data_IF_416376064358
#
_entry.id   IF_416376064358
#
_cell.length_a   1.000
_cell.length_b   1.000
_cell.length_c   1.000
_cell.angle_alpha   90.00
_cell.angle_beta   90.00
_cell.angle_gamma   90.00
#
_symmetry.space_group_name_H-M   'P 1'
#
loop_
_entity.id
_entity.type
_entity.pdbx_description
1 polymer ?
#
# COMPACT_ATOMS: atom_id res chain seq x y z
N UNK A 1 -18.16 10.02 -45.42
CA UNK A 1 -16.68 9.96 -44.77
C UNK A 1 -16.51 12.02 -44.80
N UNK A 2 -17.26 12.96 -45.08
CA UNK A 2 -17.17 14.33 -44.71
C UNK A 2 -17.61 14.95 -43.11
N UNK A 3 -18.31 13.36 -42.69
CA UNK A 3 -18.98 14.40 -40.89
C UNK A 3 -17.62 13.94 -40.09
N UNK A 4 -16.84 13.41 -40.21
CA UNK A 4 -16.00 12.93 -39.06
C UNK A 4 -14.57 14.54 -39.39
N UNK A 5 -14.43 15.00 -40.18
CA UNK A 5 -13.42 15.95 -40.44
C UNK A 5 -13.82 16.95 -39.56
N UNK A 6 -15.19 17.34 -40.17
CA UNK A 6 -16.26 18.26 -39.39
C UNK A 6 -15.96 18.55 -37.57
N UNK A 7 -16.19 17.35 -37.34
CA UNK A 7 -16.55 17.40 -35.88
C UNK A 7 -15.01 17.56 -34.83
N UNK A 8 -13.95 16.74 -35.94
CA UNK A 8 -12.57 17.22 -35.21
C UNK A 8 -12.44 18.08 -35.59
N UNK A 9 -12.64 19.15 -36.64
CA UNK A 9 -12.15 20.47 -36.41
C UNK A 9 -12.33 21.14 -35.57
N UNK A 10 -14.53 21.22 -34.99
CA UNK A 10 -14.52 21.60 -33.60
C UNK A 10 -13.87 21.21 -32.73
N UNK A 11 -14.13 20.07 -32.13
CA UNK A 11 -12.89 19.50 -30.62
C UNK A 11 -11.59 20.17 -30.66
N UNK A 12 -10.57 20.54 -31.82
CA UNK A 12 -9.73 21.15 -31.58
C UNK A 12 -9.80 22.10 -31.62
N UNK A 13 -10.34 22.76 -32.18
CA UNK A 13 -10.81 24.64 -32.17
C UNK A 13 -11.62 25.00 -30.69
N UNK A 14 -11.89 24.21 -29.92
CA UNK A 14 -12.61 23.94 -28.59
C UNK A 14 -11.21 23.74 -27.55
N UNK A 15 -10.82 23.03 -27.76
CA UNK A 15 -9.21 22.03 -26.61
C UNK A 15 -8.10 23.56 -27.39
N UNK A 16 -7.85 23.96 -28.06
CA UNK A 16 -6.82 25.37 -28.33
C UNK A 16 -7.77 26.48 -27.70
N UNK A 17 -8.66 26.69 -27.80
CA UNK A 17 -9.29 28.13 -27.12
C UNK A 17 -9.26 27.90 -25.37
N UNK A 18 -9.38 26.67 -24.76
CA UNK A 18 -9.17 26.34 -23.37
C UNK A 18 -7.79 26.15 -22.99
N UNK A 19 -6.69 25.66 -23.94
CA UNK A 19 -5.61 25.99 -23.63
C UNK A 19 -5.10 27.18 -23.39
N UNK A 20 -5.55 28.32 -23.86
CA UNK A 20 -5.35 29.58 -23.65
C UNK A 20 -5.70 30.22 -22.41
N UNK A 21 -7.04 29.77 -21.95
CA UNK A 21 -7.76 30.67 -20.81
C UNK A 21 -7.38 29.55 -19.53
N UNK A 22 -6.89 28.67 -19.42
CA UNK A 22 -6.51 27.68 -18.41
C UNK A 22 -4.79 27.18 -18.68
N UNK A 23 -4.62 27.42 -17.49
CA UNK A 23 -2.90 27.18 -17.60
C UNK A 23 -2.43 25.79 -17.19
N UNK A 24 -2.60 25.29 -18.81
CA UNK A 24 -2.45 23.51 -18.84
C UNK A 24 -1.70 22.90 -18.49
N UNK A 25 -0.24 23.54 -18.24
CA UNK A 25 1.24 23.00 -17.40
C UNK A 25 0.74 23.18 -16.03
N UNK A 26 -0.04 23.82 -15.57
CA UNK A 26 -0.39 23.68 -13.80
C UNK A 26 -1.52 22.54 -13.21
N UNK A 27 -1.96 22.18 -14.98
CA UNK A 27 -2.62 20.75 -14.34
C UNK A 27 -2.26 19.50 -14.13
N UNK A 28 -2.21 18.83 -13.45
CA UNK A 28 -1.90 17.62 -12.68
C UNK A 28 -2.75 16.96 -12.94
N UNK A 29 -3.71 15.93 -13.75
CA UNK A 29 -4.50 15.17 -13.87
C UNK A 29 -4.71 13.91 -12.99
N UNK A 30 -4.07 13.65 -13.26
CA UNK A 30 -3.51 12.47 -11.85
C UNK A 30 -3.78 12.91 -10.46
N UNK A 31 -3.36 14.17 -9.76
CA UNK A 31 -3.80 14.68 -8.88
C UNK A 31 -4.97 15.01 -8.63
N UNK A 32 -5.67 15.91 -9.48
CA UNK A 32 -7.38 15.44 -9.65
C UNK A 32 -7.66 13.99 -9.66
N UNK A 33 -7.43 13.69 -9.97
CA UNK A 33 -7.99 11.62 -9.86
C UNK A 33 -7.63 11.10 -8.54
N UNK A 34 -6.97 11.57 -7.58
CA UNK A 34 -6.81 11.30 -6.16
C UNK A 34 -6.99 12.12 -5.28
N UNK A 35 -8.07 13.06 -5.53
CA UNK A 35 -9.09 13.72 -4.99
C UNK A 35 -10.14 13.04 -4.76
N UNK A 36 -10.90 13.43 -3.13
CA UNK A 36 -12.29 12.63 -3.05
C UNK A 36 -13.69 13.25 -3.90
N UNK A 37 -14.82 12.43 -3.88
CA UNK A 37 -15.83 13.16 -4.88
C UNK A 37 -15.87 14.77 -4.61
N UNK A 38 -16.13 14.86 -3.28
CA UNK A 38 -16.70 15.88 -2.90
C UNK A 38 -15.42 17.21 -3.88
N UNK A 39 -13.77 16.77 -3.44
CA UNK A 39 -13.19 17.59 -4.14
C UNK A 39 -13.09 18.07 -5.25
N UNK A 40 -13.26 16.64 -5.98
CA UNK A 40 -13.34 16.99 -7.49
C UNK A 40 -14.37 17.84 -8.31
N UNK A 41 -15.40 17.39 -7.34
CA UNK A 41 -16.49 18.40 -8.00
C UNK A 41 -16.40 19.81 -7.32
N UNK A 42 -15.98 20.12 -6.41
CA UNK A 42 -15.30 21.69 -6.50
C UNK A 42 -14.77 22.46 -7.53
N UNK A 43 -13.57 21.42 -7.79
CA UNK A 43 -12.37 21.69 -8.67
C UNK A 43 -13.19 22.10 -9.96
N UNK A 44 -14.11 20.96 -10.76
CA UNK A 44 -14.65 20.82 -11.82
C UNK A 44 -15.58 22.33 -11.93
N UNK A 45 -16.32 22.48 -10.88
CA UNK A 45 -17.08 23.85 -10.93
C UNK A 45 -16.52 25.34 -11.17
N UNK A 46 -14.98 24.97 -10.46
CA UNK A 46 -13.99 26.31 -10.87
C UNK A 46 -13.99 26.38 -12.67
N UNK A 47 -14.03 25.21 -13.31
CA UNK A 47 -13.98 25.64 -14.61
C UNK A 47 -15.09 25.32 -15.28
N UNK A 48 -16.49 26.07 -15.23
CA UNK A 48 -17.51 26.69 -15.67
C UNK A 48 -17.43 27.06 -17.20
N UNK A 49 -17.99 26.55 -18.31
CA UNK A 49 -17.87 27.38 -19.51
C UNK A 49 -19.80 28.40 -19.34
N UNK A 50 -19.54 29.78 -19.65
CA UNK A 50 -20.90 29.97 -19.97
C UNK A 50 -21.61 29.86 -21.76
N UNK A 51 -22.72 29.49 -21.05
CA UNK A 51 -23.60 29.16 -22.92
C UNK A 51 -23.40 30.37 -23.72
N UNK A 52 -23.06 31.52 -23.68
CA UNK A 52 -22.67 32.33 -24.57
C UNK A 52 -21.27 32.26 -25.25
N UNK A 53 -20.91 31.43 -24.55
CA UNK A 53 -19.27 31.21 -24.78
C UNK A 53 -18.96 29.83 -25.86
N UNK A 54 -20.41 29.50 -26.49
CA UNK A 54 -20.43 28.08 -27.21
C UNK A 54 -20.91 28.60 -28.11
N UNK A 55 -20.90 27.50 -29.45
CA UNK A 55 -21.79 28.05 -30.61
C UNK A 55 -23.46 27.08 -30.45
N UNK A 56 -24.31 26.99 -30.50
CA UNK A 56 -24.92 25.57 -30.24
C UNK A 56 -24.78 24.24 -31.04
N UNK A 57 -24.21 24.69 -32.28
CA UNK A 57 -23.48 23.23 -32.97
C UNK A 57 -22.13 22.72 -32.41
N UNK A 58 -21.16 23.51 -31.78
CA UNK A 58 -20.28 23.03 -31.29
C UNK A 58 -20.74 22.31 -30.13
N UNK A 59 -21.89 22.72 -28.78
CA UNK A 59 -22.35 22.06 -27.94
C UNK A 59 -23.27 20.72 -28.55
N UNK A 60 -23.57 20.62 -29.53
CA UNK A 60 -24.06 19.36 -29.67
C UNK A 60 -22.71 18.38 -29.66
N UNK A 61 -21.87 18.77 -30.73
CA UNK A 61 -20.69 17.90 -30.74
C UNK A 61 -19.75 17.86 -29.65
N UNK A 62 -19.50 18.56 -28.77
CA UNK A 62 -18.87 18.26 -27.46
C UNK A 62 -19.66 17.56 -26.64
N UNK A 63 -20.73 17.79 -26.12
CA UNK A 63 -22.28 16.94 -25.43
C UNK A 63 -21.91 15.37 -26.14
N UNK A 64 -22.15 15.56 -27.29
CA UNK A 64 -21.99 13.51 -27.78
C UNK A 64 -20.62 13.14 -27.90
N UNK A 65 -19.64 13.72 -27.56
CA UNK A 65 -18.38 13.41 -27.34
C UNK A 65 -18.09 13.42 -25.84
N UNK A 66 -18.93 13.96 -24.92
CA UNK A 66 -18.63 13.64 -23.60
C UNK A 66 -17.48 14.82 -22.75
N UNK A 67 -17.34 15.85 -23.62
CA UNK A 67 -16.28 16.62 -23.48
C UNK A 67 -16.91 17.49 -22.21
N UNK A 68 -17.94 18.19 -22.64
CA UNK A 68 -19.16 18.85 -21.84
C UNK A 68 -20.13 18.22 -20.95
N UNK A 69 -20.39 18.69 -19.93
CA UNK A 69 -22.11 17.86 -19.47
C UNK A 69 -22.58 19.70 -19.15
N UNK A 70 -24.27 19.55 -19.46
CA UNK A 70 -24.86 20.68 -18.71
C UNK A 70 -25.46 20.79 -17.28
N UNK A 71 -24.67 21.81 -16.87
CA UNK A 71 -25.29 21.59 -15.12
C UNK A 71 -26.74 22.29 -15.24
N UNK A 72 -27.84 22.20 -14.84
CA UNK A 72 -28.84 22.50 -14.64
C UNK A 72 -28.75 24.69 -14.26
N UNK A 73 -29.52 25.12 -15.28
CA UNK A 73 -29.45 26.66 -15.19
C UNK A 73 -27.96 27.35 -15.11
N UNK A 74 -27.17 26.84 -15.03
CA UNK A 74 -25.67 27.19 -14.73
C UNK A 74 -24.25 27.31 -16.02
N UNK A 75 -24.91 26.85 -17.25
CA UNK A 75 -23.99 26.70 -18.28
C UNK A 75 -23.38 25.32 -18.53
N UNK A 76 -22.36 25.13 -18.55
CA UNK A 76 -21.58 23.93 -19.07
C UNK A 76 -20.32 23.73 -17.94
N UNK A 77 -19.94 22.32 -17.83
CA UNK A 77 -18.69 22.11 -17.43
C UNK A 77 -17.89 21.29 -18.30
N UNK A 78 -16.49 21.85 -18.06
CA UNK A 78 -15.62 20.59 -19.32
C UNK A 78 -15.70 18.95 -18.17
N UNK A 79 -15.49 17.96 -18.76
CA UNK A 79 -15.03 16.70 -18.29
C UNK A 79 -13.62 16.36 -18.21
N UNK A 80 -13.55 15.08 -17.69
CA UNK A 80 -12.29 14.95 -17.02
C UNK A 80 -11.70 14.41 -18.80
N UNK A 81 -12.29 13.89 -19.66
CA UNK A 81 -12.18 13.59 -20.83
C UNK A 81 -11.62 14.84 -21.53
N UNK A 82 -12.11 16.04 -21.47
CA UNK A 82 -11.69 17.43 -22.03
C UNK A 82 -10.07 17.87 -21.15
N UNK A 83 -9.94 17.69 -19.58
CA UNK A 83 -8.44 17.93 -19.30
C UNK A 83 -8.16 16.58 -19.94
N UNK A 84 -7.89 15.41 -19.73
CA UNK A 84 -7.66 14.23 -20.35
C UNK A 84 -6.49 15.12 -22.08
N UNK A 85 -7.67 15.22 -22.89
CA UNK A 85 -7.18 16.17 -23.99
C UNK A 85 -6.78 17.19 -24.38
N UNK A 86 -7.11 18.26 -23.37
CA UNK A 86 -6.14 19.69 -23.19
C UNK A 86 -4.43 18.99 -23.22
N UNK A 87 -4.27 18.04 -22.06
CA UNK A 87 -2.88 17.97 -21.76
C UNK A 87 -2.04 16.93 -22.59
N UNK A 88 -2.56 16.24 -22.89
CA UNK A 88 -2.52 14.76 -23.89
C UNK A 88 -2.95 15.01 -25.29
N UNK A 89 -2.01 14.51 -26.16
CA UNK A 89 -2.10 14.28 -27.73
C UNK A 89 -2.98 13.09 -27.84
N UNK A 90 -3.38 12.09 -26.96
CA UNK A 90 -4.32 11.13 -27.35
C UNK A 90 -4.13 10.75 -25.94
N UNK A 91 -5.11 9.43 -25.76
CA UNK A 91 -5.86 8.50 -24.46
C UNK A 91 -4.71 7.48 -24.16
N UNK A 92 -3.67 7.16 -25.21
CA UNK A 92 -3.03 6.49 -24.52
C UNK A 92 -1.59 6.89 -24.34
N UNK A 93 -1.16 8.15 -24.42
CA UNK A 93 -0.01 8.92 -23.70
C UNK A 93 -0.17 9.43 -21.86
N UNK A 94 -1.79 9.63 -22.45
CA UNK A 94 -2.64 9.66 -20.54
C UNK A 94 -2.25 8.36 -19.88
N UNK A 95 -2.36 7.64 -20.22
CA UNK A 95 -2.01 5.70 -20.05
C UNK A 95 -1.01 5.44 -19.77
N UNK A 96 -0.21 5.95 -20.39
CA UNK A 96 1.48 5.90 -20.30
C UNK A 96 1.92 6.39 -19.09
N UNK A 97 0.96 7.91 -19.00
CA UNK A 97 1.62 9.00 -17.72
C UNK A 97 1.33 8.21 -16.71
N UNK A 98 0.09 7.90 -16.56
CA UNK A 98 -0.60 7.18 -15.59
C UNK A 98 -0.03 5.71 -14.67
N UNK A 99 0.72 4.69 -16.26
CA UNK A 99 0.85 3.87 -15.40
C UNK A 99 2.44 3.92 -14.87
N UNK A 100 3.12 5.13 -15.93
CA UNK A 100 4.78 5.19 -14.89
C UNK A 100 4.79 6.10 -13.65
N UNK A 101 3.20 7.15 -13.31
CA UNK A 101 3.36 7.39 -12.10
C UNK A 101 2.81 6.33 -10.92
N UNK A 102 2.04 5.30 -11.38
CA UNK A 102 1.92 4.16 -10.44
C UNK A 102 3.13 3.63 -10.50
N UNK A 103 3.75 3.17 -11.25
CA UNK A 103 5.14 2.30 -11.07
C UNK A 103 6.14 3.32 -10.66
N UNK A 104 6.33 4.11 -11.05
CA UNK A 104 7.26 5.17 -9.92
C UNK A 104 6.75 5.11 -8.68
N UNK A 105 5.34 5.47 -7.74
CA UNK A 105 4.98 5.38 -6.73
C UNK A 105 5.24 3.64 -6.24
N UNK A 106 4.72 2.85 -6.65
CA UNK A 106 5.53 1.21 -5.94
C UNK A 106 7.12 1.46 -5.90
N UNK A 107 7.67 1.84 -6.81
CA UNK A 107 9.61 1.23 -6.79
C UNK A 107 9.41 2.51 -5.63
N UNK A 108 8.91 3.75 -5.15
CA UNK A 108 9.25 4.83 -4.61
C UNK A 108 8.62 4.28 -3.04
N UNK A 109 7.89 3.89 -2.92
CA UNK A 109 7.70 2.70 -1.98
C UNK A 109 8.63 1.51 -1.35
N UNK A 110 9.22 0.51 -2.12
CA UNK A 110 9.72 -0.33 -1.95
C UNK A 110 10.89 -0.13 -1.77
N UNK A 111 11.52 1.49 -2.25
CA UNK A 111 12.84 2.05 -1.68
C UNK A 111 12.59 2.07 -0.55
N UNK A 112 11.47 2.58 0.30
CA UNK A 112 11.25 2.48 1.82
C UNK A 112 11.84 1.49 2.86
N UNK A 113 12.44 2.03 3.72
CA UNK A 113 12.83 0.93 4.71
C UNK A 113 11.26 0.81 5.31
N UNK A 114 11.63 0.10 6.36
CA UNK A 114 10.67 -0.28 6.72
C UNK A 114 10.60 0.25 8.40
N UNK A 115 9.63 0.95 8.58
CA UNK A 115 9.52 2.18 9.64
C UNK A 115 8.99 0.49 11.05
N UNK A 116 9.93 1.21 12.30
CA UNK A 116 10.04 0.53 13.74
C UNK A 116 8.76 -0.38 14.45
N UNK A 117 7.53 -0.24 13.87
CA UNK A 117 6.62 -0.81 14.00
C UNK A 117 6.50 -2.27 12.95
N UNK A 118 6.64 -2.15 11.69
CA UNK A 118 6.54 -2.76 10.96
C UNK A 118 7.80 -3.99 11.18
N UNK A 119 8.87 -3.09 11.36
CA UNK A 119 9.67 -4.18 11.88
C UNK A 119 9.66 -5.22 13.28
N UNK A 120 9.15 -4.47 14.08
CA UNK A 120 8.98 -5.29 15.19
C UNK A 120 7.51 -6.24 14.48
N UNK A 121 6.61 -5.76 14.31
CA UNK A 121 5.78 -7.09 13.67
C UNK A 121 6.20 -8.08 12.44
N UNK A 122 7.50 -7.83 11.62
CA UNK A 122 7.76 -8.87 10.85
C UNK A 122 8.27 -9.77 11.78
N UNK A 123 9.30 -9.30 12.66
CA UNK A 123 10.03 -10.19 13.50
C UNK A 123 9.53 -10.87 14.64
N UNK A 124 8.14 -10.48 15.27
CA UNK A 124 7.13 -10.78 15.77
C UNK A 124 6.71 -12.21 15.00
N UNK A 125 6.20 -12.09 13.96
CA UNK A 125 5.45 -13.48 12.71
C UNK A 125 6.76 -14.41 12.67
N UNK A 126 8.12 -13.54 12.79
CA UNK A 126 8.73 -14.82 12.16
C UNK A 126 9.05 -15.31 13.15
N UNK A 127 9.00 -14.67 14.58
CA UNK A 127 9.60 -15.69 16.00
C UNK A 127 8.17 -16.51 16.13
N UNK A 128 6.89 -16.17 15.65
CA UNK A 128 5.88 -17.46 15.76
C UNK A 128 6.20 -18.13 14.73
N UNK A 129 6.84 -17.70 14.14
CA UNK A 129 6.60 -18.75 12.25
C UNK A 129 5.30 -18.83 11.77
N UNK A 130 5.19 -17.73 11.90
CA UNK A 130 3.52 -17.50 11.15
C UNK A 130 4.05 -17.72 9.53
N UNK A 131 3.89 -18.58 8.71
CA UNK A 131 4.75 -18.34 7.96
C UNK A 131 3.79 -19.25 6.25
N UNK A 132 2.78 -19.11 6.66
CA UNK A 132 1.69 -19.65 5.33
C UNK A 132 0.45 -19.22 6.01
N UNK A 133 -1.06 -19.59 5.10
CA UNK A 133 -2.16 -19.03 5.33
C UNK A 133 -2.31 -19.70 6.42
N UNK A 134 -2.26 -20.72 6.52
CA UNK A 134 -2.88 -21.80 7.97
C UNK A 134 -2.33 -21.28 9.27
N UNK A 135 -1.11 -21.25 9.13
CA UNK A 135 -0.59 -20.27 10.50
C UNK A 135 -0.37 -18.99 10.10
N UNK A 136 -1.10 -18.28 10.02
CA UNK A 136 -1.54 -17.04 9.85
C UNK A 136 -1.97 -16.25 11.41
N UNK A 137 -1.52 -15.15 11.75
CA UNK A 137 -1.77 -14.46 13.00
C UNK A 137 -3.46 -13.72 12.22
N UNK A 138 -4.52 -14.66 13.29
CA UNK A 138 -5.74 -13.17 12.84
C UNK A 138 -6.60 -13.48 14.19
N UNK A 139 -6.85 -12.19 14.40
CA UNK A 139 -7.56 -11.76 15.24
C UNK A 139 -8.92 -12.64 15.86
N UNK A 140 -8.63 -13.34 16.73
CA UNK A 140 -9.87 -14.18 17.23
C UNK A 140 -10.14 -14.19 18.46
N UNK A 141 -9.56 -13.88 19.33
CA UNK A 141 -9.78 -12.97 20.95
C UNK A 141 -9.16 -12.59 21.02
N UNK A 142 -9.95 -11.72 22.22
CA UNK A 142 -8.51 -10.61 22.74
C UNK A 142 -7.28 -11.32 23.53
N UNK A 143 -7.74 -12.58 23.75
CA UNK A 143 -6.63 -13.56 24.52
C UNK A 143 -5.57 -13.67 23.55
N UNK A 144 -5.55 -13.98 22.45
CA UNK A 144 -4.84 -14.55 21.61
C UNK A 144 -3.80 -13.07 20.76
N UNK A 145 -4.70 -11.90 21.21
CA UNK A 145 -4.41 -10.36 20.65
C UNK A 145 -2.68 -9.96 21.84
N UNK A 146 -3.29 -10.17 22.92
CA UNK A 146 -2.53 -10.05 23.85
C UNK A 146 -1.37 -10.54 24.41
N UNK A 147 -1.57 -12.20 23.82
CA UNK A 147 -0.48 -13.22 23.54
C UNK A 147 0.60 -12.49 22.52
N UNK A 148 -0.11 -11.68 21.66
CA UNK A 148 0.57 -11.26 20.39
C UNK A 148 1.13 -10.10 20.82
N UNK A 149 0.58 -9.22 21.59
CA UNK A 149 1.77 -7.72 21.69
C UNK A 149 2.55 -8.24 22.77
N UNK A 150 2.57 -9.15 23.52
CA UNK A 150 3.87 -9.70 24.48
C UNK A 150 4.66 -9.95 23.76
N UNK A 151 4.87 -10.82 23.13
CA UNK A 151 5.60 -11.35 21.91
C UNK A 151 6.00 -10.27 21.38
N UNK A 152 5.31 -9.13 20.38
CA UNK A 152 5.45 -7.87 19.79
C UNK A 152 6.16 -6.99 20.64
N UNK A 153 6.29 -6.98 22.23
CA UNK A 153 6.89 -6.43 23.38
C UNK A 153 8.77 -6.93 23.31
N UNK A 154 8.28 -7.96 23.30
CA UNK A 154 9.66 -9.00 23.52
C UNK A 154 10.51 -8.79 22.09
N UNK A 155 9.68 -8.94 20.63
CA UNK A 155 10.77 -8.41 19.49
C UNK A 155 11.19 -6.75 19.99
N UNK A 156 10.24 -6.06 19.97
CA UNK A 156 10.78 -4.67 20.10
C UNK A 156 11.27 -4.30 20.77
N UNK A 157 11.80 -5.47 22.47
CA UNK A 157 12.99 -4.95 23.42
C UNK A 157 14.53 -5.35 22.69
N UNK A 158 14.37 -6.73 22.00
CA UNK A 158 15.41 -6.74 21.41
C UNK A 158 15.62 -6.08 20.35
N UNK A 159 15.08 -5.35 19.34
CA UNK A 159 15.33 -4.30 18.65
C UNK A 159 16.01 -3.58 18.98
N UNK A 160 15.01 -2.50 20.19
CA UNK A 160 16.23 -1.11 21.45
C UNK A 160 17.13 -1.93 21.70
N UNK A 161 17.29 -3.00 21.81
CA UNK A 161 19.24 -3.71 22.43
C UNK A 161 20.03 -3.34 21.49
N UNK A 162 19.54 -4.04 20.04
CA UNK A 162 20.65 -3.77 19.05
C UNK A 162 20.96 -2.37 18.71
N UNK A 163 20.09 -1.17 19.08
CA UNK A 163 20.35 -0.42 18.06
C UNK A 163 19.56 0.04 17.01
N UNK A 164 18.86 -0.70 16.84
CA UNK A 164 17.81 -0.77 15.14
C UNK A 164 16.51 0.18 15.25
N UNK A 165 16.06 0.21 16.46
CA UNK A 165 14.83 0.90 16.69
C UNK A 165 15.25 2.15 18.13
N UNK A 166 14.93 3.23 18.25
CA UNK A 166 14.69 4.20 19.30
C UNK A 166 14.14 3.52 20.87
N UNK A 167 15.37 3.80 21.83
CA UNK A 167 14.19 3.38 23.07
C UNK A 167 13.17 4.26 23.51
N UNK A 168 12.73 5.24 23.17
CA UNK A 168 11.30 5.65 23.26
C UNK A 168 9.99 4.86 22.76
N UNK A 169 10.33 4.14 21.39
CA UNK A 169 9.54 3.61 21.42
C UNK A 169 8.74 2.41 22.41
N UNK A 170 7.45 2.39 22.61
CA UNK A 170 6.66 1.10 23.68
C UNK A 170 6.13 0.78 22.78
N UNK A 171 5.43 -0.89 23.49
CA UNK A 171 4.16 -1.50 23.16
C UNK A 171 2.94 -0.90 22.93
N UNK A 172 2.51 0.41 23.73
CA UNK A 172 1.40 0.72 23.66
C UNK A 172 1.86 1.83 22.32
N UNK A 173 2.66 2.62 22.24
CA UNK A 173 2.79 3.37 20.68
C UNK A 173 3.30 2.55 19.86
N UNK A 174 2.95 1.57 19.88
CA UNK A 174 3.03 0.22 18.63
C UNK A 174 1.75 0.05 18.17
N UNK A 175 0.90 -0.16 19.42
CA UNK A 175 -0.74 -0.41 19.03
C UNK A 175 -1.97 0.59 19.77
N UNK A 176 -1.23 2.24 19.64
CA UNK A 176 -1.83 3.83 19.91
C UNK A 176 -2.90 3.90 18.59
N UNK A 177 -3.64 3.07 18.79
CA UNK A 177 -5.02 3.52 17.37
C UNK A 177 -6.24 3.08 17.99
N UNK A 178 -6.99 4.01 18.51
CA UNK A 178 -8.03 4.17 18.80
C UNK A 178 -9.14 3.96 17.81
N UNK A 179 -9.74 3.24 17.14
CA UNK A 179 -10.80 2.95 16.62
C UNK A 179 -12.13 2.53 17.44
N UNK A 180 -13.14 2.79 17.42
CA UNK A 180 -13.93 2.78 18.86
C UNK A 180 -14.37 1.55 18.75
N UNK A 181 -14.43 0.50 19.12
CA UNK A 181 -15.10 -0.90 19.38
C UNK A 181 -13.90 -2.02 18.52
N UNK A 182 -12.75 -1.56 17.83
CA UNK A 182 -11.85 -2.59 17.55
C UNK A 182 -11.04 -2.72 18.85
N UNK A 183 -10.55 -4.30 18.83
CA UNK A 183 -9.19 -4.10 19.88
C UNK A 183 -7.74 -3.79 19.29
N UNK A 184 -7.12 -3.08 20.45
CA UNK A 184 -5.93 -2.24 19.21
C UNK A 184 -5.36 -2.64 19.05
N UNK A 185 -4.88 -4.27 19.28
CA UNK A 185 -4.19 -5.19 18.37
C UNK A 185 -4.67 -5.37 16.82
N UNK A 186 -5.66 -5.56 16.43
CA UNK A 186 -6.85 -5.70 15.41
C UNK A 186 -6.52 -4.25 14.90
N UNK A 187 -6.87 -2.78 15.19
CA UNK A 187 -7.11 -1.60 14.84
C UNK A 187 -5.58 -1.55 14.13
N UNK A 188 -4.27 -2.07 14.83
CA UNK A 188 -2.91 -1.75 14.63
C UNK A 188 -3.10 -2.34 13.14
N UNK A 189 -3.00 -4.07 12.98
CA UNK A 189 -2.63 -4.84 12.11
C UNK A 189 -3.90 -4.87 10.83
N UNK A 190 -4.79 -4.26 10.51
CA UNK A 190 -5.55 -3.91 9.75
C UNK A 190 -5.62 -2.64 8.79
N UNK A 191 -4.44 -1.56 9.11
CA UNK A 191 -3.75 -1.15 8.81
C UNK A 191 -2.99 -0.72 7.99
N UNK A 192 -1.73 -1.67 8.53
CA UNK A 192 -0.49 -1.94 7.63
C UNK A 192 -0.58 -2.54 5.92
N UNK A 193 -0.70 -1.57 5.67
CA UNK A 193 -0.66 -1.86 3.73
C UNK A 193 0.23 -1.71 3.22
N UNK A 194 1.81 -1.15 3.97
CA UNK A 194 3.09 -0.85 3.01
C UNK A 194 3.66 -1.93 2.82
N UNK A 195 3.56 -2.83 3.91
CA UNK A 195 4.71 -3.78 4.01
C UNK A 195 4.90 -4.91 3.00
N UNK A 196 3.28 -4.72 2.53
CA UNK A 196 3.54 -6.49 1.22
C UNK A 196 4.14 -5.62 -0.09
N UNK A 197 4.20 -4.55 -0.13
CA UNK A 197 5.03 -3.76 -1.23
C UNK A 197 6.22 -3.62 -0.61
N UNK A 198 6.87 -3.39 0.68
CA UNK A 198 8.13 -3.08 0.87
C UNK A 198 8.86 -4.53 0.74
N UNK A 199 8.06 -5.49 1.74
CA UNK A 199 8.46 -6.48 1.19
C UNK A 199 8.49 -7.52 -0.07
N UNK A 200 8.42 -6.85 -1.00
CA UNK A 200 7.99 -7.97 -2.21
C UNK A 200 6.72 -8.68 -2.12
N UNK A 201 5.83 -8.78 -1.64
CA UNK A 201 5.31 -9.70 -1.02
C UNK A 201 5.57 -11.06 -0.19
N UNK A 202 6.75 -10.77 0.66
CA UNK A 202 6.65 -11.62 1.58
C UNK A 202 5.69 -11.71 2.43
N UNK A 203 5.33 -10.51 3.38
CA UNK A 203 4.88 -9.87 3.74
C UNK A 203 3.17 -10.34 3.22
N UNK A 204 2.17 -10.86 3.87
CA UNK A 204 0.84 -11.67 3.54
C UNK A 204 -0.17 -10.60 4.24
N UNK A 205 -1.04 -10.01 3.57
CA UNK A 205 -2.52 -10.04 4.32
C UNK A 205 -3.56 -10.56 4.01
N UNK A 206 -4.05 -11.51 4.20
CA UNK A 206 -5.05 -12.70 3.89
C UNK A 206 -6.63 -11.79 3.78
N UNK A 207 -7.49 -12.02 3.03
CA UNK A 207 -8.59 -11.71 2.52
C UNK A 207 -9.43 -11.44 4.44
N UNK A 208 -9.18 -12.28 4.99
CA UNK A 208 -9.71 -12.68 6.63
C UNK A 208 -8.87 -11.85 7.40
N UNK A 209 -8.09 -10.78 6.95
CA UNK A 209 -6.80 -9.90 7.85
C UNK A 209 -6.30 -10.92 8.78
N UNK A 210 -5.46 -12.05 7.97
CA UNK A 210 -4.94 -12.91 8.36
C UNK A 210 -3.31 -12.75 7.93
N UNK A 211 -2.48 -12.31 9.63
CA UNK A 211 -1.15 -11.91 8.77
C UNK A 211 0.06 -13.18 8.93
N UNK A 212 1.04 -13.11 8.03
CA UNK A 212 1.87 -14.03 7.79
C UNK A 212 3.37 -14.04 7.09
N UNK A 213 4.25 -14.41 6.96
CA UNK A 213 5.70 -14.41 5.89
C UNK A 213 5.62 -15.39 4.77
N UNK A 214 5.34 -15.18 3.64
CA UNK A 214 5.53 -16.42 3.18
C UNK A 214 7.00 -16.97 2.71
N UNK A 215 7.61 -17.29 3.56
CA UNK A 215 8.81 -17.94 3.75
C UNK A 215 8.76 -19.50 3.61
N UNK A 216 8.05 -20.37 3.60
CA UNK A 216 7.80 -22.08 3.34
C UNK A 216 7.05 -21.67 2.04
N UNK A 217 8.04 -22.55 1.22
CA UNK A 217 7.02 -22.96 -0.17
C UNK A 217 7.48 -24.67 -0.28
N UNK A 218 5.84 -25.07 -0.87
CA UNK A 218 6.84 -26.61 -1.12
C UNK A 218 7.29 -27.29 0.28
N UNK A 219 6.60 -27.46 1.21
CA UNK A 219 7.00 -27.17 3.02
C UNK A 219 8.88 -27.23 2.77
N UNK A 220 9.45 -26.55 2.24
CA UNK A 220 10.38 -26.04 2.41
C UNK A 220 10.68 -24.59 2.65
N UNK A 221 12.05 -23.69 3.46
CA UNK A 221 12.65 -22.73 3.58
C UNK A 221 12.49 -22.09 2.14
N UNK A 222 12.43 -20.90 1.98
CA UNK A 222 12.77 -20.33 0.94
C UNK A 222 13.47 -19.33 1.30
N UNK A 223 14.80 -19.62 1.44
CA UNK A 223 15.72 -18.89 1.85
C UNK A 223 15.90 -17.31 1.39
N UNK A 224 15.71 -17.18 -0.29
CA UNK A 224 15.69 -16.04 -0.83
C UNK A 224 14.76 -15.08 0.12
N UNK A 225 13.36 -15.52 0.34
CA UNK A 225 12.72 -14.80 0.87
C UNK A 225 12.96 -14.69 2.35
N UNK A 226 13.32 -15.53 3.42
CA UNK A 226 13.59 -15.01 4.24
C UNK A 226 14.93 -14.30 4.17
N UNK A 227 15.82 -14.17 3.84
CA UNK A 227 16.89 -13.06 4.26
C UNK A 227 16.06 -12.00 3.66
N UNK A 228 15.67 -11.62 2.40
CA UNK A 228 14.92 -9.97 2.13
C UNK A 228 14.52 -9.68 3.42
N UNK A 229 13.48 -10.94 4.26
CA UNK A 229 12.92 -9.98 5.01
C UNK A 229 13.79 -9.33 6.30
N UNK A 230 15.04 -10.86 6.54
CA UNK A 230 15.85 -10.43 7.66
C UNK A 230 16.93 -9.13 7.50
N UNK A 231 17.05 -9.01 6.07
CA UNK A 231 17.29 -7.89 5.28
C UNK A 231 16.58 -6.17 5.82
N UNK A 232 15.66 -6.59 5.51
CA UNK A 232 14.54 -5.63 6.04
C UNK A 232 14.34 -5.06 7.36
N UNK A 233 14.55 -5.87 8.15
CA UNK A 233 14.46 -5.27 9.65
C UNK A 233 15.82 -5.25 10.00
N UNK A 234 16.91 -5.59 9.68
CA UNK A 234 17.92 -5.69 10.24
C UNK A 234 19.19 -4.53 9.29
N UNK A 235 19.29 -3.26 9.27
CA UNK A 235 20.03 -2.89 8.44
C UNK A 235 21.21 -3.37 9.02
N UNK A 236 22.39 -4.02 9.90
CA UNK A 236 23.19 -4.42 10.17
C UNK A 236 22.98 -5.82 10.69
N UNK A 237 23.98 -7.18 10.79
CA UNK A 237 23.47 -8.06 11.05
C UNK A 237 23.42 -8.33 12.21
N UNK A 238 22.90 -8.97 12.93
CA UNK A 238 22.43 -8.95 14.57
C UNK A 238 23.10 -10.10 15.07
N UNK A 239 23.10 -10.15 16.47
CA UNK A 239 23.67 -10.93 16.85
C UNK A 239 23.20 -12.86 16.69
N UNK A 240 24.00 -13.21 16.53
CA UNK A 240 23.17 -14.69 15.91
C UNK A 240 22.74 -15.47 16.92
N UNK A 241 23.38 -15.54 18.50
CA UNK A 241 22.69 -16.69 19.40
C UNK A 241 21.28 -15.61 20.39
N UNK A 242 21.68 -13.92 20.23
CA UNK A 242 20.38 -13.36 20.75
C UNK A 242 19.53 -13.53 20.31
N UNK A 243 19.36 -13.32 18.42
CA UNK A 243 18.05 -13.70 17.71
C UNK A 243 17.73 -14.80 17.48
N UNK A 244 18.63 -16.15 17.40
CA UNK A 244 17.80 -17.50 17.71
C UNK A 244 17.26 -17.61 19.21
N UNK A 245 17.49 -17.05 20.55
CA UNK A 245 16.97 -17.04 21.57
C UNK A 245 15.40 -16.36 22.06
N UNK A 246 15.54 -15.22 21.22
CA UNK A 246 14.29 -14.67 20.69
C UNK A 246 13.33 -14.91 20.11
N UNK A 247 13.74 -15.80 18.98
CA UNK A 247 13.17 -16.55 18.09
C UNK A 247 11.97 -17.67 18.80
N UNK A 248 13.17 -18.53 19.33
CA UNK A 248 12.69 -19.37 20.39
C UNK A 248 12.05 -19.33 21.46
N UNK A 249 11.98 -18.27 22.31
CA UNK A 249 10.96 -17.78 23.20
C UNK A 249 9.39 -16.78 22.65
N UNK A 250 9.33 -16.17 21.45
CA UNK A 250 8.49 -16.09 20.58
C UNK A 250 7.66 -17.14 20.36
N UNK A 251 8.39 -18.34 19.86
CA UNK A 251 7.95 -19.60 18.88
C UNK A 251 7.24 -20.82 20.32
N UNK A 252 7.86 -20.10 21.92
CA UNK A 252 7.09 -21.02 22.84
C UNK A 252 5.77 -20.58 22.91
N UNK A 253 5.01 -19.45 22.43
CA UNK A 253 3.95 -19.01 22.88
C UNK A 253 3.10 -19.15 21.32
N UNK A 254 3.62 -19.66 20.30
CA UNK A 254 2.43 -19.89 19.39
C UNK A 254 1.76 -20.37 19.20
N UNK A 255 1.46 -21.89 20.15
CA UNK A 255 0.16 -22.30 20.25
C UNK A 255 -1.19 -21.85 20.74
N UNK A 256 -0.61 -20.20 21.69
CA UNK A 256 -1.63 -19.17 22.28
C UNK A 256 -2.41 -18.09 21.06
N UNK A 257 -1.79 -17.85 20.23
CA UNK A 257 -1.65 -17.13 19.43
C UNK A 257 -1.79 -17.33 18.36
N UNK A 258 -2.13 -18.31 17.22
CA UNK A 258 -1.49 -18.42 15.99
C UNK A 258 -2.76 -19.44 15.66
N UNK A 259 -4.26 -19.18 14.77
CA UNK A 259 -5.35 -19.89 14.17
C UNK A 259 -5.19 -21.49 14.15
N UNK A 260 -3.86 -22.11 13.77
CA UNK A 260 -3.96 -23.51 13.00
C UNK A 260 -2.67 -23.93 14.41
N UNK A 261 -3.32 -24.58 14.92
CA UNK A 261 -1.99 -25.45 16.01
C UNK A 261 -1.46 -26.80 16.10
N UNK A 262 -1.18 -27.04 14.48
CA UNK A 262 -1.13 -28.02 13.75
C UNK A 262 0.75 -27.75 13.96
N UNK A 263 1.40 -28.78 14.39
CA UNK A 263 2.81 -28.48 14.84
C UNK A 263 4.04 -28.62 13.41
N UNK A 264 4.43 -27.36 13.18
CA UNK A 264 5.69 -27.17 12.43
C UNK A 264 6.47 -28.56 12.36
N UNK A 265 6.66 -29.13 11.57
CA UNK A 265 8.12 -30.15 11.55
C UNK A 265 9.26 -29.58 11.93
N UNK A 266 9.65 -30.21 13.18
CA UNK A 266 10.32 -30.09 14.18
C UNK A 266 12.11 -29.63 12.62
N UNK A 267 12.06 -30.88 11.96
CA UNK A 267 13.32 -30.47 10.75
C UNK A 267 12.89 -28.89 10.26
N UNK A 268 11.84 -28.60 10.06
CA UNK A 268 11.65 -27.53 9.62
C UNK A 268 12.02 -26.15 9.93
N UNK A 269 11.71 -26.52 11.78
CA UNK A 269 11.96 -25.21 12.47
C UNK A 269 13.47 -25.22 12.66
N UNK A 270 14.78 -26.24 12.56
CA UNK A 270 15.55 -26.50 12.11
C UNK A 270 16.13 -25.69 11.71
N UNK A 271 15.49 -26.29 10.32
CA UNK A 271 16.28 -25.39 9.11
C UNK A 271 16.13 -23.81 9.15
N UNK A 272 15.21 -23.09 9.47
CA UNK A 272 14.81 -21.84 9.75
C UNK A 272 16.26 -21.67 10.86
N UNK A 273 16.01 -21.87 11.81
CA UNK A 273 17.05 -21.26 12.90
C UNK A 273 18.83 -21.53 11.77
N UNK A 274 18.70 -23.05 11.44
CA UNK A 274 20.47 -22.97 10.51
C UNK A 274 20.58 -21.84 9.57
N UNK A 275 19.67 -21.36 8.82
CA UNK A 275 19.72 -20.69 7.78
C UNK A 275 19.85 -19.19 8.51
N UNK A 276 18.92 -18.78 9.67
CA UNK A 276 19.57 -17.53 10.13
C UNK A 276 20.89 -17.95 10.54
N UNK A 277 21.26 -18.73 11.28
CA UNK A 277 23.02 -18.78 11.79
C UNK A 277 23.64 -18.27 10.78
N UNK A 278 23.57 -18.85 8.99
CA UNK A 278 24.16 -18.85 8.26
C UNK A 278 24.32 -17.38 7.75
N UNK A 279 23.19 -16.56 8.19
CA UNK A 279 22.89 -15.17 7.38
C UNK A 279 23.59 -14.52 8.64
N UNK A 280 23.58 -14.80 9.88
CA UNK A 280 23.76 -13.58 10.78
C UNK A 280 25.74 -13.55 11.06
N UNK A 281 26.38 -13.06 11.64
CA UNK A 281 27.68 -12.69 12.21
C UNK A 281 27.24 -13.57 13.52
N UNK A 282 28.86 -13.88 13.99
CA UNK A 282 28.83 -14.55 15.70
C UNK A 282 29.58 -13.24 16.19
#
# INVERSE_FOLDING_TARGET
MESNDFDENIIKNFLEKLKESVDVKKINIIDILKKSSTKRYEYFNELKLAESDLNPTDIIVLSRENLIYKKENEGYIITLKTLILMKYDSMNEFLNDLNKQFLIEIYKKNALELSWDEKTIILTLLGLMACDKKSAFKFETDKNADMFQTCAEDAMKFLQENNIIDIQYTVDKLFNYNARGEHKVQAKMSRINDIVIKSSGVYQKDSRDGHYLNIIINNDINITNLYLILRLVFPSLPNKQELIELLKRINSRRYEILSDVSDIPLSLKQKLYDSIRMWTIN
#
